data_IF_480225204597
#
_entry.id   IF_480225204597
#
_cell.length_a   1.000
_cell.length_b   1.000
_cell.length_c   1.000
_cell.angle_alpha   90.00
_cell.angle_beta   90.00
_cell.angle_gamma   90.00
#
_symmetry.space_group_name_H-M   'P 1'
#
loop_
_entity.id
_entity.type
_entity.pdbx_description
1 polymer ?
#
# COMPACT_ATOMS: atom_id res chain seq x y z
N UNK A 1 -22.60 -30.04 -58.41
CA UNK A 1 -21.13 -29.97 -58.20
C UNK A 1 -20.78 -29.00 -58.01
N UNK A 2 -21.12 -27.96 -58.46
CA UNK A 2 -20.59 -26.35 -57.98
C UNK A 2 -21.07 -25.63 -56.53
N UNK A 3 -22.23 -26.16 -56.01
CA UNK A 3 -23.04 -25.75 -54.67
C UNK A 3 -21.38 -25.89 -53.38
N UNK A 4 -21.37 -27.34 -53.21
CA UNK A 4 -20.16 -27.90 -53.12
C UNK A 4 -18.83 -27.12 -52.81
N UNK A 5 -18.41 -27.15 -54.44
CA UNK A 5 -17.16 -26.33 -54.46
C UNK A 5 -17.22 -25.07 -53.65
N UNK A 6 -18.37 -24.41 -53.85
CA UNK A 6 -18.33 -22.57 -52.81
C UNK A 6 -18.21 -22.87 -51.87
N UNK A 7 -19.17 -24.05 -50.96
CA UNK A 7 -19.21 -23.79 -49.38
C UNK A 7 -17.69 -24.30 -48.90
N UNK A 8 -17.01 -25.04 -49.84
CA UNK A 8 -15.56 -25.84 -49.20
C UNK A 8 -14.47 -24.68 -49.50
N UNK A 9 -15.04 -23.42 -50.43
CA UNK A 9 -14.23 -22.25 -50.72
C UNK A 9 -14.06 -21.39 -49.65
N UNK A 10 -15.69 -21.53 -48.89
CA UNK A 10 -16.37 -20.82 -47.96
C UNK A 10 -15.58 -21.03 -46.67
N UNK A 11 -15.47 -21.97 -46.28
CA UNK A 11 -15.04 -23.08 -44.89
C UNK A 11 -13.23 -22.28 -45.40
N UNK A 12 -12.72 -23.04 -46.45
CA UNK A 12 -11.34 -22.25 -46.08
C UNK A 12 -10.87 -21.12 -46.09
N UNK A 13 -11.50 -20.48 -46.99
CA UNK A 13 -11.50 -18.89 -46.54
C UNK A 13 -12.11 -18.80 -44.68
N UNK A 14 -12.94 -19.11 -44.33
CA UNK A 14 -13.35 -18.81 -42.80
C UNK A 14 -12.21 -19.06 -42.17
N UNK A 15 -11.50 -20.56 -42.82
CA UNK A 15 -10.16 -20.93 -41.39
C UNK A 15 -8.52 -20.13 -41.94
N UNK A 16 -8.49 -19.54 -42.80
CA UNK A 16 -7.14 -18.83 -43.41
C UNK A 16 -7.78 -17.61 -42.46
N UNK A 17 -8.31 -16.44 -42.71
CA UNK A 17 -8.82 -15.36 -41.75
C UNK A 17 -9.02 -15.65 -40.57
N UNK A 18 -9.32 -16.74 -39.68
CA UNK A 18 -9.64 -16.88 -38.17
C UNK A 18 -7.95 -17.10 -37.87
N UNK A 19 -7.14 -17.63 -38.69
CA UNK A 19 -5.61 -17.73 -38.61
C UNK A 19 -4.86 -16.57 -38.45
N UNK A 20 -5.55 -15.82 -38.82
CA UNK A 20 -4.85 -14.31 -38.84
C UNK A 20 -4.84 -13.12 -37.20
N UNK A 21 -5.38 -13.83 -36.62
CA UNK A 21 -5.48 -12.48 -35.48
C UNK A 21 -3.86 -12.93 -34.94
N UNK A 22 -3.21 -11.59 -34.71
CA UNK A 22 -2.19 -11.02 -33.99
C UNK A 22 -2.66 -12.32 -32.28
N UNK A 23 -2.18 -12.85 -32.17
CA UNK A 23 -2.29 -13.34 -30.07
C UNK A 23 -1.13 -12.32 -29.73
N UNK A 24 -2.24 -11.33 -29.02
CA UNK A 24 -1.78 -10.50 -28.35
C UNK A 24 -0.75 -11.45 -26.86
N UNK A 25 0.02 -12.00 -26.89
CA UNK A 25 1.03 -12.41 -25.81
C UNK A 25 0.88 -10.99 -24.80
N UNK A 26 -0.06 -10.73 -24.10
CA UNK A 26 0.79 -10.20 -23.07
C UNK A 26 2.28 -10.50 -22.28
N UNK A 27 3.31 -10.09 -23.09
CA UNK A 27 4.41 -10.54 -22.28
C UNK A 27 4.50 -10.26 -20.87
N UNK A 28 3.95 -11.38 -19.87
CA UNK A 28 4.53 -10.97 -18.27
C UNK A 28 6.15 -10.92 -17.94
N UNK A 29 6.22 -9.64 -18.54
CA UNK A 29 7.64 -9.39 -17.48
C UNK A 29 7.63 -9.43 -16.15
N UNK A 30 8.36 -10.12 -15.89
CA UNK A 30 8.43 -10.37 -14.19
C UNK A 30 9.10 -9.37 -13.65
N UNK A 31 8.25 -8.21 -13.17
CA UNK A 31 9.23 -6.68 -12.26
C UNK A 31 9.73 -7.43 -10.99
N UNK A 32 10.95 -7.86 -11.22
CA UNK A 32 11.70 -8.22 -10.12
C UNK A 32 11.64 -6.69 -9.18
N UNK A 33 11.03 -6.02 -8.57
CA UNK A 33 11.18 -4.74 -7.54
C UNK A 33 12.03 -5.70 -6.17
N UNK A 34 12.85 -5.20 -5.97
CA UNK A 34 13.36 -5.64 -4.53
C UNK A 34 12.52 -4.33 -3.65
N UNK A 35 11.53 -4.81 -2.99
CA UNK A 35 10.93 -4.26 -1.82
C UNK A 35 11.94 -4.48 -0.68
N UNK A 36 12.64 -2.72 -0.76
CA UNK A 36 12.92 -3.20 0.70
C UNK A 36 11.80 -2.48 1.52
N UNK A 37 11.15 -3.33 2.52
CA UNK A 37 10.42 -3.50 3.61
C UNK A 37 11.00 -3.15 4.75
N UNK A 38 11.20 -1.50 4.95
CA UNK A 38 11.34 -1.24 6.09
C UNK A 38 11.14 -1.71 7.23
N UNK A 39 11.35 -2.79 8.23
CA UNK A 39 10.03 -3.05 8.83
C UNK A 39 11.24 -2.80 10.80
N UNK A 40 10.43 -2.36 11.39
CA UNK A 40 10.45 -1.56 12.45
C UNK A 40 10.43 -2.73 13.26
N UNK A 41 11.03 -3.11 14.44
CA UNK A 41 11.52 -3.78 15.32
C UNK A 41 11.40 -5.46 15.26
N UNK A 42 12.38 -5.47 14.60
CA UNK A 42 13.44 -6.64 14.06
C UNK A 42 15.05 -6.40 14.76
N UNK A 43 15.13 -5.23 15.98
CA UNK A 43 16.38 -4.78 16.04
C UNK A 43 17.76 -4.81 15.39
N UNK A 44 17.47 -4.84 13.90
CA UNK A 44 18.63 -4.65 13.04
C UNK A 44 18.32 -3.27 12.48
N UNK A 45 19.07 -2.46 12.45
CA UNK A 45 19.03 -1.00 11.36
C UNK A 45 19.12 -0.98 9.93
N UNK A 46 18.08 -0.99 9.33
CA UNK A 46 18.02 -1.28 7.91
C UNK A 46 18.17 0.12 6.92
N UNK A 47 18.36 0.69 5.77
CA UNK A 47 18.24 1.68 5.15
C UNK A 47 17.32 1.89 4.87
N UNK A 48 17.27 3.07 5.82
CA UNK A 48 15.65 4.12 5.75
C UNK A 48 15.11 4.07 6.96
N UNK A 49 15.81 3.39 8.01
CA UNK A 49 15.46 3.79 9.49
C UNK A 49 16.39 4.68 10.25
N UNK A 50 16.00 5.35 11.68
CA UNK A 50 16.82 5.78 12.26
C UNK A 50 17.68 5.19 13.09
N UNK A 51 16.97 3.83 13.47
CA UNK A 51 17.55 3.00 14.67
C UNK A 51 16.08 1.80 14.37
N UNK A 52 16.36 0.33 15.01
CA UNK A 52 15.45 -0.48 15.39
C UNK A 52 15.98 -1.07 16.78
N UNK A 53 15.03 -0.61 17.62
CA UNK A 53 15.30 -1.83 18.89
C UNK A 53 16.24 -0.84 19.81
N UNK A 54 17.19 -1.97 19.94
CA UNK A 54 18.56 -1.62 20.62
C UNK A 54 19.57 -1.08 19.30
N UNK A 55 19.70 -0.97 18.32
CA UNK A 55 20.50 -1.09 17.17
C UNK A 55 20.33 0.45 17.10
N UNK A 56 21.00 1.43 17.48
CA UNK A 56 20.85 3.15 17.32
C UNK A 56 21.44 3.31 16.21
N UNK A 57 22.46 2.72 15.38
CA UNK A 57 23.13 2.89 14.52
C UNK A 57 24.27 3.72 14.80
N UNK A 58 24.86 3.28 16.26
CA UNK A 58 25.97 4.01 16.52
C UNK A 58 25.79 5.77 16.99
N UNK A 59 24.16 6.37 17.06
CA UNK A 59 23.66 7.25 17.54
C UNK A 59 23.58 7.46 18.85
N UNK A 60 23.70 8.58 19.57
CA UNK A 60 23.71 8.85 20.91
C UNK A 60 22.72 10.09 21.19
N UNK A 61 22.51 10.60 22.23
CA UNK A 61 21.69 11.43 22.67
C UNK A 61 22.63 12.63 22.57
N UNK A 62 24.26 12.96 22.59
CA UNK A 62 25.30 13.86 22.12
C UNK A 62 25.45 13.73 20.65
N UNK A 63 25.11 12.94 20.08
CA UNK A 63 25.00 12.79 18.14
C UNK A 63 23.63 13.44 18.08
N UNK A 64 22.87 13.45 18.74
CA UNK A 64 21.27 14.41 18.53
C UNK A 64 21.65 15.88 19.36
N UNK A 65 22.48 16.30 19.79
CA UNK A 65 22.98 17.51 19.66
C UNK A 65 22.52 17.77 21.62
N UNK A 66 22.03 16.71 22.05
CA UNK A 66 21.76 16.98 23.73
C UNK A 66 23.22 16.76 24.33
N UNK A 67 23.40 17.32 26.02
CA UNK A 67 24.06 17.25 26.68
C UNK A 67 25.12 16.05 27.34
N UNK A 68 23.56 14.93 27.41
CA UNK A 68 24.10 13.80 27.70
C UNK A 68 22.63 12.84 27.64
N UNK A 69 22.43 11.45 28.41
CA UNK A 69 21.57 10.69 28.26
C UNK A 69 21.17 9.88 27.39
N UNK A 70 20.25 8.81 27.83
CA UNK A 70 20.07 7.36 27.23
C UNK A 70 19.40 8.06 26.13
N UNK A 71 19.83 7.46 24.94
CA UNK A 71 19.05 7.56 23.78
C UNK A 71 18.68 6.03 23.30
N UNK A 72 17.51 6.17 23.10
CA UNK A 72 16.48 4.69 22.61
C UNK A 72 15.62 4.89 21.56
N UNK A 73 15.36 3.75 20.83
CA UNK A 73 14.48 3.81 19.85
C UNK A 73 12.77 3.75 19.93
N UNK A 74 12.02 4.45 19.16
CA UNK A 74 10.04 4.30 19.32
C UNK A 74 10.40 3.04 18.97
N UNK A 75 8.91 2.91 18.93
CA UNK A 75 8.24 1.27 17.66
C UNK A 75 7.86 2.09 16.39
N UNK A 76 8.39 3.30 15.81
CA UNK A 76 8.31 3.93 14.54
C UNK A 76 9.43 4.39 14.34
N UNK A 77 10.70 3.99 14.55
CA UNK A 77 11.99 3.45 14.21
C UNK A 77 12.40 5.00 13.83
N UNK A 78 11.79 6.03 14.76
CA UNK A 78 12.37 7.57 15.14
C UNK A 78 13.34 7.63 16.78
N UNK A 79 14.33 8.05 16.63
CA UNK A 79 15.04 8.50 17.75
C UNK A 79 13.96 8.77 19.22
N UNK A 80 13.87 8.33 20.08
CA UNK A 80 13.63 9.25 21.70
C UNK A 80 14.42 9.61 22.14
N UNK A 81 14.30 11.02 22.33
CA UNK A 81 15.03 11.70 22.53
C UNK A 81 14.41 12.14 24.22
N UNK A 82 13.60 11.83 24.43
CA UNK A 82 12.80 12.31 25.73
C UNK A 82 13.31 11.67 27.25
N UNK A 83 14.66 10.70 26.88
CA UNK A 83 15.52 10.58 28.19
C UNK A 83 16.93 10.77 28.23
N UNK A 84 17.11 11.89 26.72
CA UNK A 84 18.36 12.41 26.96
C UNK A 84 18.21 13.75 27.53
N UNK A 85 19.22 14.79 28.44
CA UNK A 85 19.82 15.57 29.34
C UNK A 85 20.28 16.80 28.64
N UNK A 86 19.62 17.66 28.19
CA UNK A 86 19.96 18.82 28.19
C UNK A 86 21.75 19.13 29.36
N UNK A 87 22.73 19.17 28.94
CA UNK A 87 23.67 19.11 29.77
C UNK A 87 23.46 21.13 29.80
N UNK A 88 22.70 21.39 31.25
CA UNK A 88 23.12 22.53 31.45
C UNK A 88 22.01 23.64 30.79
N UNK A 89 21.26 24.08 31.92
CA UNK A 89 20.65 25.62 32.58
C UNK A 89 19.29 25.26 31.52
N UNK A 90 18.04 25.06 32.72
CA UNK A 90 16.62 26.15 32.48
C UNK A 90 16.02 26.30 31.46
N UNK A 91 14.66 26.05 31.52
CA UNK A 91 13.66 26.47 30.46
C UNK A 91 12.59 25.41 29.83
N UNK A 92 11.57 24.92 30.26
CA UNK A 92 10.49 24.51 29.73
C UNK A 92 9.83 25.03 28.37
N UNK A 93 9.22 23.63 27.57
CA UNK A 93 8.65 24.01 26.25
C UNK A 93 7.89 22.64 25.91
N UNK A 94 6.54 22.80 25.92
CA UNK A 94 4.64 21.95 25.56
C UNK A 94 4.98 21.46 24.82
N UNK A 95 4.71 20.33 24.55
CA UNK A 95 3.89 19.58 22.73
C UNK A 95 2.56 18.32 24.24
N UNK A 96 1.64 18.60 23.82
CA UNK A 96 0.77 19.16 22.65
C UNK A 96 0.22 17.95 21.78
N UNK A 97 -0.56 17.53 21.50
CA UNK A 97 -1.11 16.08 20.98
C UNK A 97 -1.37 16.21 19.61
N UNK A 98 -1.96 14.95 19.03
CA UNK A 98 -1.63 14.63 17.61
C UNK A 98 -1.13 13.03 17.13
N UNK A 99 -1.96 12.36 17.16
CA UNK A 99 -3.04 12.17 15.91
C UNK A 99 -1.91 11.92 14.47
N UNK A 100 -1.90 10.11 14.35
CA UNK A 100 -1.25 9.87 13.14
C UNK A 100 -0.89 10.94 11.95
N UNK A 101 0.20 10.36 11.39
CA UNK A 101 0.32 10.82 9.77
C UNK A 101 1.77 9.97 9.27
N UNK A 102 1.21 8.74 8.88
CA UNK A 102 2.10 8.18 7.82
C UNK A 102 2.12 9.04 6.60
N UNK A 103 2.52 9.99 6.20
CA UNK A 103 2.49 10.60 4.67
C UNK A 103 4.13 9.63 4.32
N UNK A 104 3.98 8.63 3.80
CA UNK A 104 4.66 7.97 2.48
C UNK A 104 4.98 9.40 1.62
N UNK A 105 6.28 9.39 0.96
CA UNK A 105 6.65 10.57 0.35
C UNK A 105 6.22 10.05 -1.35
N UNK A 106 5.22 10.81 -1.87
CA UNK A 106 4.77 10.60 -3.21
C UNK A 106 5.90 10.29 -3.91
N UNK A 107 6.31 9.80 -4.42
CA UNK A 107 7.00 9.54 -5.22
C UNK A 107 5.98 10.21 -7.00
N UNK A 108 6.13 11.10 -7.21
CA UNK A 108 6.38 12.37 -8.69
C UNK A 108 5.12 11.45 -9.01
N UNK A 109 3.72 12.10 -9.36
CA UNK A 109 2.94 12.20 -10.38
C UNK A 109 1.79 13.21 -10.54
N UNK A 110 2.08 14.19 -12.05
CA UNK A 110 1.19 15.06 -12.35
C UNK A 110 -0.22 14.40 -12.62
N UNK A 111 -1.24 15.26 -12.68
CA UNK A 111 -2.35 14.97 -12.88
C UNK A 111 -3.42 13.91 -12.30
N UNK A 112 -4.78 14.72 -11.57
CA UNK A 112 -5.53 13.60 -11.08
C UNK A 112 -5.15 13.71 -9.33
N UNK A 113 -5.66 14.82 -8.45
CA UNK A 113 -6.23 14.86 -7.17
C UNK A 113 -7.58 14.31 -7.06
N UNK A 114 -8.30 13.85 -8.45
CA UNK A 114 -10.17 13.05 -8.37
C UNK A 114 -9.46 11.61 -8.82
N UNK A 115 -8.53 11.55 -8.97
CA UNK A 115 -7.86 9.47 -9.02
C UNK A 115 -7.79 8.69 -7.76
N UNK A 116 -7.41 10.11 -6.77
CA UNK A 116 -7.26 9.24 -5.61
C UNK A 116 -8.17 9.24 -4.12
N UNK A 117 -9.21 9.30 -4.82
CA UNK A 117 -10.61 9.02 -4.79
C UNK A 117 -11.44 7.90 -5.03
N UNK A 118 -11.25 7.24 -6.21
CA UNK A 118 -11.60 6.27 -6.83
C UNK A 118 -10.74 4.91 -6.55
N UNK A 119 -9.54 5.40 -6.09
CA UNK A 119 -8.99 4.33 -6.16
C UNK A 119 -8.57 3.49 -4.61
N UNK A 120 -9.73 4.03 -3.98
CA UNK A 120 -9.32 3.62 -2.41
C UNK A 120 -9.88 2.13 -2.13
N UNK A 121 -11.38 2.29 -3.04
CA UNK A 121 -12.57 0.83 -3.51
C UNK A 121 -12.68 0.18 -4.80
N UNK A 122 -11.97 1.05 -5.47
CA UNK A 122 -11.89 -0.05 -6.40
C UNK A 122 -10.58 -1.09 -6.27
N UNK A 123 -11.27 -2.50 -6.32
CA UNK A 123 -10.29 -3.71 -5.64
C UNK A 123 -9.41 -4.83 -6.99
N UNK A 124 -10.37 -4.35 -8.23
CA UNK A 124 -9.72 -5.02 -8.88
C UNK A 124 -9.23 -4.20 -9.97
N UNK A 125 -9.16 -2.75 -9.81
CA UNK A 125 -8.46 -1.84 -10.58
C UNK A 125 -8.83 -2.12 -11.84
N UNK A 126 -10.12 -2.26 -12.34
CA UNK A 126 -10.85 -1.52 -13.54
C UNK A 126 -11.14 -0.75 -13.62
N UNK A 127 -11.14 0.99 -12.65
CA UNK A 127 -11.29 1.95 -12.91
C UNK A 127 -12.35 2.67 -12.52
N UNK A 128 -13.99 1.49 -12.64
CA UNK A 128 -15.08 1.54 -11.88
C UNK A 128 -15.14 1.18 -10.35
N UNK A 129 -16.11 1.69 -9.28
CA UNK A 129 -16.07 0.96 -8.49
C UNK A 129 -17.82 0.80 -8.42
N UNK A 130 -17.63 -0.53 -8.66
CA UNK A 130 -18.81 -1.77 -9.02
C UNK A 130 -19.04 -2.97 -8.05
N UNK A 131 -20.11 -3.75 -8.54
CA UNK A 131 -20.24 -4.75 -7.77
C UNK A 131 -19.07 -5.83 -7.63
N UNK A 132 -18.79 -6.10 -8.73
CA UNK A 132 -17.24 -6.70 -8.43
C UNK A 132 -16.47 -6.14 -7.03
N UNK A 133 -16.53 -4.97 -6.91
CA UNK A 133 -15.53 -4.28 -5.76
C UNK A 133 -16.41 -5.34 -4.35
N UNK A 134 -17.38 -4.76 -4.49
CA UNK A 134 -18.41 -5.48 -3.01
C UNK A 134 -18.07 -6.34 -2.86
N UNK A 135 -17.73 -7.42 -4.40
CA UNK A 135 -17.95 -9.14 -4.42
C UNK A 135 -16.57 -9.24 -3.34
N UNK A 136 -15.41 -8.56 -4.03
CA UNK A 136 -13.96 -8.81 -2.98
C UNK A 136 -14.16 -8.24 -1.88
N UNK A 137 -14.96 -6.78 -1.54
CA UNK A 137 -14.73 -6.57 -0.05
C UNK A 137 -15.66 -7.52 0.67
N UNK A 138 -16.87 -8.31 0.29
CA UNK A 138 -17.05 -9.47 1.15
C UNK A 138 -16.77 -10.83 0.98
N UNK A 139 -15.69 -10.86 -0.13
CA UNK A 139 -15.03 -11.94 0.83
C UNK A 139 -14.06 -11.74 1.90
N UNK A 140 -13.86 -10.46 2.44
CA UNK A 140 -13.05 -10.16 3.77
C UNK A 140 -14.11 -9.73 4.70
N UNK A 141 -15.49 -10.13 4.61
CA UNK A 141 -16.54 -9.63 5.95
C UNK A 141 -16.13 -10.43 6.60
N UNK A 142 -15.96 -9.23 8.35
CA UNK A 142 -15.93 -10.28 9.63
C UNK A 142 -14.71 -10.13 9.42
N UNK A 143 -13.70 -10.33 9.07
CA UNK A 143 -12.55 -10.50 9.29
C UNK A 143 -11.43 -9.44 9.90
N UNK A 144 -11.13 -9.79 11.14
CA UNK A 144 -10.30 -8.62 12.01
C UNK A 144 -8.89 -8.52 10.96
N UNK A 145 -8.70 -7.25 11.11
CA UNK A 145 -7.31 -6.82 10.24
C UNK A 145 -6.02 -7.39 11.20
N UNK A 146 -5.80 -7.22 12.57
CA UNK A 146 -5.28 -7.67 13.73
C UNK A 146 -4.84 -9.20 13.52
N UNK A 147 -5.61 -10.33 12.57
CA UNK A 147 -5.25 -11.56 12.76
C UNK A 147 -5.17 -11.57 11.64
N UNK A 148 -5.64 -11.09 10.80
CA UNK A 148 -5.14 -11.32 9.25
C UNK A 148 -4.84 -10.34 8.17
N UNK A 149 -3.84 -9.90 8.00
CA UNK A 149 -3.08 -8.49 8.03
C UNK A 149 -3.46 -8.14 5.78
N UNK A 150 -3.85 -9.35 5.48
CA UNK A 150 -4.38 -9.69 4.18
C UNK A 150 -6.07 -9.20 4.44
N UNK A 151 -6.76 -8.78 5.42
CA UNK A 151 -7.92 -7.99 5.51
C UNK A 151 -7.85 -6.54 5.32
N UNK A 152 -6.60 -5.98 5.73
CA UNK A 152 -5.85 -4.50 5.84
C UNK A 152 -6.65 -3.60 4.45
N UNK A 153 -6.41 -3.92 3.08
CA UNK A 153 -6.73 -3.01 1.94
C UNK A 153 -8.37 -2.48 2.00
N UNK A 154 -8.94 -3.80 3.36
CA UNK A 154 -10.66 -3.48 2.93
C UNK A 154 -11.50 -3.18 3.84
N UNK A 155 -10.55 -2.74 4.61
CA UNK A 155 -10.72 -2.34 5.79
C UNK A 155 -10.90 -0.57 6.19
N UNK A 156 -11.79 0.07 5.32
CA UNK A 156 -11.64 1.11 4.73
C UNK A 156 -11.67 2.90 5.21
N UNK A 157 -12.59 2.23 6.76
CA UNK A 157 -12.61 3.26 7.84
C UNK A 157 -11.01 3.12 8.77
N UNK A 158 -10.96 1.77 8.71
CA UNK A 158 -9.73 1.56 9.48
C UNK A 158 -9.62 1.44 10.91
N UNK A 159 -11.10 1.00 11.44
CA UNK A 159 -11.19 0.09 12.47
C UNK A 159 -11.04 -1.03 13.11
N UNK A 160 -10.15 -1.54 12.17
CA UNK A 160 -9.50 -2.61 12.75
C UNK A 160 -10.68 -4.22 12.06
N UNK A 161 -11.41 -3.98 11.08
CA UNK A 161 -12.50 -4.99 11.00
C UNK A 161 -12.89 -4.62 9.64
N UNK A 162 -12.99 -5.58 8.77
CA UNK A 162 -13.87 -5.58 7.58
C UNK A 162 -15.81 -5.56 7.93
N UNK A 163 -16.52 -4.56 8.09
CA UNK A 163 -17.64 -4.47 8.14
C UNK A 163 -19.07 -3.66 7.22
N UNK A 164 -20.24 -3.83 8.22
CA UNK A 164 -20.97 -3.18 6.77
C UNK A 164 -20.48 -1.57 6.54
N UNK A 165 -19.32 -0.86 7.56
CA UNK A 165 -18.89 0.51 7.47
C UNK A 165 -18.49 0.29 6.50
N UNK A 166 -17.46 -0.37 6.41
CA UNK A 166 -16.62 -0.54 4.93
C UNK A 166 -17.93 -0.74 3.88
N UNK A 167 -18.56 -1.46 3.59
CA UNK A 167 -19.41 -1.62 2.48
C UNK A 167 -20.18 -0.67 2.29
N UNK A 168 -20.52 0.26 3.48
CA UNK A 168 -21.02 1.98 3.05
C UNK A 168 -20.68 2.97 2.69
N UNK A 169 -18.74 2.59 2.88
CA UNK A 169 -17.91 3.62 2.31
C UNK A 169 -17.58 3.15 0.43
N UNK A 170 -17.53 1.84 0.84
CA UNK A 170 -17.51 1.71 -0.79
C UNK A 170 -18.73 2.52 -1.77
N UNK A 171 -19.98 1.59 -1.43
CA UNK A 171 -21.60 2.65 -2.31
C UNK A 171 -21.80 3.69 -2.57
N UNK A 172 -21.14 4.37 -1.11
CA UNK A 172 -20.91 6.04 -1.29
C UNK A 172 -20.06 6.14 -2.52
N UNK A 173 -18.99 5.66 -2.63
CA UNK A 173 -18.59 5.90 -3.81
C UNK A 173 -18.62 4.90 -5.39
N UNK A 174 -19.90 4.57 -5.32
CA UNK A 174 -20.21 4.35 -6.31
C UNK A 174 -20.70 4.67 -7.89
N UNK A 175 -19.70 4.02 -8.86
CA UNK A 175 -19.49 5.05 -10.48
C UNK A 175 -20.27 4.30 -11.54
#
# INVERSE_FOLDING_TARGET
MEKILRFCFFLLLVVLISGLAPDRAIQAANIDATIRITICGNDEKETGEQCDGIDLGGASCVSQGFGGGTLSCKPSCEFNTSACTTGGGGGGGSGGGGGFVYVLPVLSLTLEERARSMQVADFNGDGAINITDVSILLYYFGKDVGTNLASAPYDLNKDGTVNITDVSILLYYWR
#
